data_IF_700963997822
#
_entry.id   IF_700963997822
#
_cell.length_a   1.000
_cell.length_b   1.000
_cell.length_c   1.000
_cell.angle_alpha   90.00
_cell.angle_beta   90.00
_cell.angle_gamma   90.00
#
_symmetry.space_group_name_H-M   'P 1'
#
loop_
_entity.id
_entity.type
_entity.pdbx_description
1 polymer ?
#
# COMPACT_ATOMS: atom_id res chain seq x y z
N UNK A 1 -16.26 -12.07 -5.33
CA UNK A 1 -16.91 -12.22 -4.37
C UNK A 1 -18.19 -11.25 -4.13
N UNK A 2 -19.28 -11.15 -3.19
CA UNK A 2 -20.09 -9.98 -3.00
C UNK A 2 -19.34 -9.19 -1.74
N UNK A 3 -19.50 -7.73 -1.46
CA UNK A 3 -19.80 -6.51 -0.95
C UNK A 3 -19.36 -7.51 0.78
N UNK A 4 -20.42 -7.91 1.20
CA UNK A 4 -20.33 -8.18 2.17
C UNK A 4 -19.10 -9.07 3.25
N UNK A 5 -18.37 -10.04 1.51
CA UNK A 5 -17.57 -10.57 2.07
C UNK A 5 -16.43 -9.75 2.23
N UNK A 6 -15.89 -9.16 1.52
CA UNK A 6 -15.14 -8.05 2.17
C UNK A 6 -14.97 -7.77 3.06
N UNK A 7 -15.58 -7.30 3.68
CA UNK A 7 -16.08 -6.44 4.77
C UNK A 7 -15.88 -7.36 5.80
N UNK A 8 -16.44 -8.29 6.16
CA UNK A 8 -16.31 -9.35 6.73
C UNK A 8 -14.65 -9.70 7.21
N UNK A 9 -14.19 -10.18 5.98
CA UNK A 9 -12.65 -10.50 5.60
C UNK A 9 -11.78 -9.33 6.10
N UNK A 10 -11.81 -8.06 5.66
CA UNK A 10 -11.12 -6.91 6.59
C UNK A 10 -11.37 -6.80 8.37
N UNK A 11 -12.30 -7.15 8.47
CA UNK A 11 -12.39 -7.30 9.96
C UNK A 11 -11.85 -8.05 10.73
N UNK A 12 -12.07 -9.52 10.06
CA UNK A 12 -11.53 -10.80 10.56
C UNK A 12 -9.86 -10.42 10.41
N UNK A 13 -9.17 -9.95 9.74
CA UNK A 13 -7.84 -9.60 9.43
C UNK A 13 -7.55 -8.74 10.62
N UNK A 14 -8.47 -7.57 10.72
CA UNK A 14 -8.03 -6.42 11.87
C UNK A 14 -7.87 -7.38 13.10
N UNK A 15 -8.61 -8.00 13.27
CA UNK A 15 -9.21 -8.47 14.64
C UNK A 15 -7.71 -9.32 14.88
N UNK A 16 -6.67 -10.15 13.69
CA UNK A 16 -5.54 -10.93 13.70
C UNK A 16 -4.28 -9.85 13.69
N UNK A 17 -4.73 -8.82 12.84
CA UNK A 17 -3.33 -8.36 13.47
C UNK A 17 -3.54 -7.39 14.96
N UNK A 18 -4.13 -7.05 15.50
CA UNK A 18 -4.61 -7.04 17.30
C UNK A 18 -3.97 -8.10 17.96
N UNK A 19 -4.15 -9.14 17.55
CA UNK A 19 -4.21 -10.37 17.93
C UNK A 19 -2.71 -10.53 18.37
N UNK A 20 -2.22 -10.84 16.55
CA UNK A 20 -0.89 -11.12 16.47
C UNK A 20 0.28 -10.09 16.83
N UNK A 21 0.04 -8.73 16.98
CA UNK A 21 0.61 -7.52 16.98
C UNK A 21 2.03 -7.69 16.14
N UNK A 22 2.11 -7.79 14.79
CA UNK A 22 2.57 -8.37 13.20
C UNK A 22 4.10 -6.99 13.63
N UNK A 23 5.64 -7.14 13.64
CA UNK A 23 6.48 -6.56 13.61
C UNK A 23 6.34 -5.83 11.52
N UNK A 24 6.09 -5.00 11.74
CA UNK A 24 5.72 -4.14 10.33
C UNK A 24 7.58 -3.46 9.65
N UNK A 25 8.68 -4.40 9.30
CA UNK A 25 9.77 -3.57 8.58
C UNK A 25 9.26 -2.54 7.97
N UNK A 26 9.88 -1.61 8.43
CA UNK A 26 9.77 -0.12 7.12
C UNK A 26 10.97 0.28 6.77
N UNK A 27 11.37 0.48 5.69
CA UNK A 27 12.67 1.56 4.86
C UNK A 27 11.56 2.09 3.95
N UNK A 28 11.52 3.06 5.32
CA UNK A 28 10.52 4.45 4.66
C UNK A 28 10.94 5.95 4.19
N UNK A 29 10.46 6.98 4.01
CA UNK A 29 11.41 8.00 3.54
C UNK A 29 10.79 9.01 4.90
N UNK A 30 11.70 9.70 4.92
CA UNK A 30 12.11 10.80 6.15
C UNK A 30 10.67 11.78 6.70
N UNK A 31 10.06 11.97 5.76
CA UNK A 31 8.73 13.08 5.42
C UNK A 31 7.91 12.41 6.41
N UNK A 32 7.67 10.98 6.81
CA UNK A 32 6.33 10.23 7.22
C UNK A 32 6.47 9.31 7.83
N UNK A 33 7.63 8.75 8.61
CA UNK A 33 8.39 8.22 9.59
C UNK A 33 7.67 8.38 10.34
N UNK A 34 7.50 9.46 11.24
CA UNK A 34 6.85 9.50 12.53
C UNK A 34 5.40 8.94 11.95
N UNK A 35 4.94 9.33 11.23
CA UNK A 35 3.10 8.81 10.82
C UNK A 35 3.16 7.23 10.79
N UNK A 36 3.73 6.87 9.45
CA UNK A 36 3.98 5.33 9.79
C UNK A 36 4.42 4.53 10.54
N UNK A 37 4.85 5.19 11.54
CA UNK A 37 4.81 4.41 12.62
C UNK A 37 3.58 4.53 14.03
N UNK A 38 3.29 5.59 13.86
CA UNK A 38 1.95 6.00 14.92
C UNK A 38 0.48 4.97 14.14
N UNK A 39 0.84 5.06 12.45
CA UNK A 39 -0.68 4.32 12.31
C UNK A 39 -0.44 2.87 12.34
N UNK A 40 0.62 2.77 12.48
CA UNK A 40 0.91 0.99 12.66
C UNK A 40 0.63 0.89 14.23
N UNK A 41 0.93 1.80 14.55
CA UNK A 41 1.09 0.93 16.54
C UNK A 41 -0.93 1.31 16.65
N UNK A 42 -1.38 2.33 15.73
CA UNK A 42 -3.11 2.53 16.04
C UNK A 42 -3.61 1.40 15.69
N UNK A 43 -3.13 0.86 14.59
CA UNK A 43 -3.63 -0.21 13.83
C UNK A 43 -3.49 -1.64 14.68
N UNK A 44 -2.69 -1.65 15.75
CA UNK A 44 -2.49 -2.73 16.19
C UNK A 44 -1.00 -3.61 16.05
N UNK A 45 -0.82 -2.88 15.14
CA UNK A 45 0.96 -3.59 14.70
C UNK A 45 1.76 -2.62 15.31
N UNK A 46 2.79 -3.68 15.14
CA UNK A 46 4.74 -2.97 15.71
C UNK A 46 5.26 -2.43 14.53
N UNK A 47 5.78 -1.15 14.75
CA UNK A 47 6.28 -0.62 13.79
C UNK A 47 8.02 -1.02 14.13
N UNK A 48 9.04 -1.35 12.45
CA UNK A 48 10.18 -1.02 12.88
C UNK A 48 11.00 0.09 11.60
N UNK A 49 11.81 0.81 12.16
CA UNK A 49 12.29 1.87 10.73
C UNK A 49 13.80 1.77 10.83
N UNK A 50 14.14 0.23 10.84
CA UNK A 50 15.49 -0.12 10.90
C UNK A 50 16.19 -0.02 9.21
N UNK A 51 17.24 0.45 8.82
CA UNK A 51 17.77 1.23 7.51
C UNK A 51 18.81 1.13 7.41
N UNK A 52 19.90 0.69 8.32
CA UNK A 52 21.13 0.58 8.17
C UNK A 52 21.55 -0.47 7.97
N UNK A 53 22.41 -0.73 6.88
CA UNK A 53 22.77 -1.92 6.21
C UNK A 53 23.13 -3.09 6.60
N UNK A 54 23.73 -2.70 7.70
CA UNK A 54 24.26 -3.60 8.79
C UNK A 54 23.24 -4.38 9.64
N UNK A 55 21.94 -4.14 9.48
CA UNK A 55 20.60 -4.16 10.35
C UNK A 55 20.17 -5.15 9.69
N UNK A 56 19.84 -4.79 8.67
CA UNK A 56 18.27 -4.51 7.54
C UNK A 56 18.21 -6.37 7.62
N UNK A 57 19.40 -7.02 7.13
CA UNK A 57 18.86 -8.64 7.10
C UNK A 57 18.19 -8.99 8.27
N UNK A 58 18.93 -8.64 9.29
CA UNK A 58 18.43 -9.03 10.69
C UNK A 58 17.06 -9.14 11.22
N UNK A 59 16.72 -7.64 10.89
CA UNK A 59 15.75 -6.75 11.00
C UNK A 59 14.64 -7.97 10.57
N UNK A 60 14.38 -8.00 8.91
CA UNK A 60 13.72 -8.31 8.75
C UNK A 60 13.25 -9.91 8.90
N UNK A 61 14.19 -10.82 9.29
CA UNK A 61 14.33 -11.97 10.23
C UNK A 61 12.85 -12.09 11.19
N UNK A 62 12.32 -11.00 11.62
CA UNK A 62 11.81 -11.09 12.80
C UNK A 62 10.58 -10.39 12.39
N UNK A 63 10.43 -9.87 10.70
CA UNK A 63 9.05 -9.04 10.36
C UNK A 63 8.06 -9.83 9.76
N UNK A 64 6.90 -9.61 10.06
CA UNK A 64 5.75 -10.06 9.49
C UNK A 64 5.70 -9.90 8.20
N UNK A 65 6.25 -8.81 7.57
CA UNK A 65 6.05 -7.93 6.31
C UNK A 65 7.41 -6.59 6.17
N UNK A 66 7.40 -6.57 5.33
CA UNK A 66 8.52 -5.72 4.81
C UNK A 66 7.60 -4.75 3.65
N UNK A 67 7.73 -3.02 3.90
CA UNK A 67 7.49 -1.92 3.16
C UNK A 67 8.78 -1.40 2.91
N UNK A 68 8.43 -1.10 1.46
CA UNK A 68 9.79 -0.32 0.74
C UNK A 68 9.30 0.92 0.22
N UNK A 69 9.55 2.40 0.54
CA UNK A 69 9.09 3.45 0.09
C UNK A 69 10.53 3.82 0.21
N UNK A 70 10.14 4.72 -1.69
CA UNK A 70 11.06 5.62 -2.30
C UNK A 70 11.19 7.05 -2.26
N UNK A 71 10.55 7.34 -1.35
CA UNK A 71 10.20 8.66 -1.03
C UNK A 71 11.57 9.91 -1.20
N UNK A 72 12.19 9.55 -0.35
CA UNK A 72 13.18 10.39 0.00
C UNK A 72 14.90 9.40 0.05
N UNK A 73 15.76 9.36 -1.52
CA UNK A 73 16.32 8.67 -2.00
C UNK A 73 17.45 9.09 -1.41
N UNK A 74 18.44 8.00 -1.30
CA UNK A 74 20.25 8.38 -1.06
C UNK A 74 20.53 6.64 -1.41
N UNK A 75 21.85 6.54 -2.38
CA UNK A 75 22.28 5.07 -2.48
C UNK A 75 22.51 3.60 -0.99
N UNK A 76 22.75 5.06 0.09
CA UNK A 76 22.92 4.02 1.00
C UNK A 76 21.27 3.35 1.63
N UNK A 77 20.47 4.06 1.06
CA UNK A 77 19.02 3.02 1.56
C UNK A 77 17.94 2.51 0.32
N UNK A 78 18.74 2.82 -1.01
CA UNK A 78 18.85 1.88 -1.62
C UNK A 78 19.39 0.33 -1.54
N UNK A 79 20.62 0.47 -1.05
CA UNK A 79 21.20 -0.94 -1.28
C UNK A 79 20.90 -1.34 0.15
N UNK A 80 20.21 -0.81 1.42
CA UNK A 80 19.57 -1.23 2.53
C UNK A 80 18.13 -1.80 1.72
N UNK A 81 17.21 -1.23 0.65
CA UNK A 81 16.17 -1.61 0.38
C UNK A 81 16.23 -3.07 -0.03
N UNK A 82 17.34 -3.30 -1.00
CA UNK A 82 17.50 -4.24 -2.11
C UNK A 82 18.38 -5.67 -0.73
N UNK A 83 18.81 -5.12 -0.14
CA UNK A 83 19.51 -6.45 0.60
C UNK A 83 18.14 -6.66 1.64
N UNK A 84 17.45 -5.93 2.37
CA UNK A 84 16.11 -6.38 2.59
C UNK A 84 15.23 -7.11 2.09
N UNK A 85 14.91 -6.68 0.83
CA UNK A 85 14.15 -7.23 0.15
C UNK A 85 14.56 -8.72 -0.66
N UNK A 86 15.76 -9.13 -0.43
CA UNK A 86 16.63 -10.02 -0.82
C UNK A 86 16.04 -11.39 0.33
N UNK A 87 16.56 -10.68 1.51
CA UNK A 87 16.06 -11.57 2.45
C UNK A 87 15.04 -12.09 3.21
N UNK A 88 13.93 -10.84 3.02
CA UNK A 88 12.77 -11.11 3.00
C UNK A 88 12.26 -12.46 1.79
N UNK A 89 12.68 -11.95 0.55
CA UNK A 89 12.32 -13.34 -0.34
C UNK A 89 12.69 -15.03 0.51
N UNK A 90 13.62 -14.67 0.31
CA UNK A 90 14.81 -15.58 1.05
C UNK A 90 13.80 -16.34 2.70
N UNK A 91 13.27 -15.92 3.32
CA UNK A 91 12.09 -16.25 4.64
C UNK A 91 10.93 -16.05 4.21
N UNK A 92 10.15 -15.69 2.80
CA UNK A 92 8.76 -15.45 2.62
C UNK A 92 8.19 -14.91 3.27
N UNK A 93 8.74 -13.62 3.41
CA UNK A 93 8.54 -12.42 4.11
C UNK A 93 7.96 -11.73 3.20
N UNK A 94 6.13 -11.32 2.90
CA UNK A 94 5.95 -10.58 1.97
C UNK A 94 6.75 -9.12 1.99
N UNK A 95 6.56 -8.31 0.48
CA UNK A 95 7.37 -7.24 0.66
C UNK A 95 6.38 -6.40 -0.38
N UNK A 96 5.79 -5.10 0.52
CA UNK A 96 5.22 -3.73 -0.20
C UNK A 96 6.16 -2.91 -0.51
N UNK A 97 5.81 -2.35 -2.00
CA UNK A 97 6.06 -1.22 -2.71
C UNK A 97 5.64 -0.37 -2.68
N UNK A 98 5.90 0.74 -2.57
CA UNK A 98 5.92 2.19 -2.38
C UNK A 98 6.88 3.13 -3.56
N UNK A 99 6.03 3.34 -4.63
CA UNK A 99 7.12 3.58 -5.28
C UNK A 99 6.99 5.53 -5.95
N UNK A 100 7.33 6.02 -4.93
CA UNK A 100 6.88 7.88 -4.58
C UNK A 100 7.25 8.40 -5.69
N UNK A 101 6.84 8.88 -6.60
CA UNK A 101 7.62 9.84 -7.67
C UNK A 101 8.29 8.99 -8.91
N UNK A 102 7.99 7.58 -8.86
CA UNK A 102 8.34 6.80 -10.23
C UNK A 102 8.43 7.31 -10.85
N UNK A 103 8.90 8.05 -12.24
CA UNK A 103 8.63 8.18 -13.53
C UNK A 103 9.10 9.87 -13.61
N UNK A 104 9.56 10.45 -12.56
CA UNK A 104 9.63 11.95 -12.49
C UNK A 104 11.06 11.71 -12.40
N UNK A 105 12.02 11.24 -12.08
CA UNK A 105 13.25 11.55 -11.87
C UNK A 105 14.39 10.13 -12.90
N UNK A 106 15.18 10.16 -13.57
CA UNK A 106 15.87 8.80 -13.36
C UNK A 106 16.49 8.07 -12.18
N UNK A 107 16.73 8.46 -11.12
CA UNK A 107 17.05 7.71 -9.97
C UNK A 107 15.98 6.42 -9.07
N UNK A 108 14.91 7.77 -9.48
CA UNK A 108 13.62 6.42 -8.60
C UNK A 108 13.23 6.16 -9.53
N UNK A 109 12.69 6.00 -11.10
CA UNK A 109 12.48 5.01 -12.19
C UNK A 109 13.80 3.62 -12.22
N UNK A 110 15.13 4.16 -11.71
CA UNK A 110 16.10 3.28 -11.89
C UNK A 110 15.96 2.19 -10.54
N UNK A 111 15.83 3.14 -9.41
CA UNK A 111 15.58 2.24 -8.10
C UNK A 111 14.27 1.33 -8.31
N UNK A 112 13.32 1.86 -8.90
CA UNK A 112 12.13 0.78 -9.08
C UNK A 112 12.56 -0.28 -9.92
N UNK A 113 13.21 -0.14 -10.81
CA UNK A 113 13.87 -1.52 -12.02
C UNK A 113 14.46 -2.00 -11.31
N UNK A 114 15.61 -1.45 -10.13
CA UNK A 114 16.81 -2.39 -9.80
C UNK A 114 15.39 -3.38 -8.67
N UNK A 115 14.68 -2.86 -8.29
CA UNK A 115 14.11 -3.51 -6.66
C UNK A 115 12.88 -4.24 -7.36
N UNK A 116 12.22 -3.90 -8.70
CA UNK A 116 11.72 -4.90 -9.75
C UNK A 116 12.67 -6.39 -10.50
N UNK A 117 13.93 -5.79 -10.44
CA UNK A 117 14.90 -7.62 -11.12
C UNK A 117 15.41 -8.15 -9.71
N UNK A 118 15.44 -7.89 -8.48
CA UNK A 118 16.16 -8.50 -7.11
C UNK A 118 15.25 -9.18 -6.69
N UNK A 119 13.66 -8.10 -6.24
CA UNK A 119 13.27 -8.49 -5.39
C UNK A 119 11.78 -8.84 -5.95
N UNK A 120 10.79 -9.86 -5.16
CA UNK A 120 9.74 -10.70 -5.53
C UNK A 120 8.58 -9.41 -4.36
N UNK A 121 8.00 -8.40 -4.80
CA UNK A 121 7.23 -7.75 -4.68
C UNK A 121 5.61 -8.27 -4.69
N UNK A 122 4.91 -8.46 -3.29
CA UNK A 122 3.62 -8.75 -3.39
C UNK A 122 2.74 -7.75 -3.89
N UNK A 123 2.55 -6.30 -3.12
CA UNK A 123 2.34 -5.67 -3.81
C UNK A 123 2.73 -4.28 -3.94
N UNK A 124 2.28 -4.24 -5.15
CA UNK A 124 2.68 -2.31 -5.31
C UNK A 124 1.71 -1.27 -5.07
N UNK A 125 1.51 -0.56 -4.46
CA UNK A 125 1.07 0.91 -4.07
C UNK A 125 1.18 2.18 -4.51
N UNK A 126 0.58 2.78 -5.11
CA UNK A 126 0.78 4.36 -5.68
C UNK A 126 -0.74 5.05 -6.48
N UNK A 127 -0.33 6.28 -6.65
CA UNK A 127 -1.46 6.83 -7.72
C UNK A 127 -1.38 6.56 -8.97
N UNK A 128 -2.00 6.85 -9.88
CA UNK A 128 -2.59 6.49 -10.90
C UNK A 128 -1.07 7.07 -11.60
N UNK A 129 -0.38 7.79 -11.89
CA UNK A 129 0.41 8.42 -12.73
C UNK A 129 2.29 7.38 -12.23
N UNK A 130 2.07 7.45 -11.24
CA UNK A 130 2.86 6.31 -10.53
C UNK A 130 3.23 4.78 -11.05
N UNK A 131 1.84 4.08 -11.30
CA UNK A 131 1.48 3.21 -11.62
C UNK A 131 1.38 3.11 -13.38
N UNK A 132 0.79 3.91 -13.91
CA UNK A 132 0.72 4.42 -15.27
C UNK A 132 2.31 4.38 -15.76
N UNK A 133 3.28 5.37 -15.01
CA UNK A 133 4.79 4.87 -15.59
C UNK A 133 5.38 3.53 -15.66
N UNK A 134 4.87 3.06 -14.35
CA UNK A 134 5.44 1.48 -14.09
C UNK A 134 4.90 0.28 -15.07
N UNK A 135 3.89 0.38 -15.92
CA UNK A 135 3.25 -0.69 -17.05
C UNK A 135 3.84 0.26 -17.97
N UNK A 136 4.93 0.89 -18.21
CA UNK A 136 4.90 1.70 -19.58
C UNK A 136 3.91 2.80 -20.34
N UNK A 137 2.96 2.84 -19.41
CA UNK A 137 1.47 3.73 -20.22
C UNK A 137 2.20 5.23 -20.74
N UNK A 138 2.94 5.69 -20.11
CA UNK A 138 3.55 6.96 -20.74
C UNK A 138 4.27 7.04 -21.83
N UNK A 139 4.75 6.15 -22.37
CA UNK A 139 5.31 5.94 -23.16
C UNK A 139 4.14 5.88 -24.58
N UNK A 140 3.25 5.16 -24.47
CA UNK A 140 2.21 5.53 -25.66
C UNK A 140 1.40 6.29 -25.85
N UNK A 141 1.09 7.19 -24.44
CA UNK A 141 0.47 8.69 -24.40
C UNK A 141 1.42 9.71 -25.63
N UNK A 142 2.27 9.74 -25.52
CA UNK A 142 3.34 10.76 -26.87
C UNK A 142 2.72 10.54 -28.51
N UNK A 143 1.89 8.86 -28.67
CA UNK A 143 2.02 8.21 -29.71
C UNK A 143 1.14 8.31 -30.28
N UNK A 144 -0.49 8.16 -29.80
CA UNK A 144 -1.67 7.94 -30.28
C UNK A 144 -2.66 8.76 -29.01
N UNK A 145 -3.73 9.29 -29.66
CA UNK A 145 -4.96 9.79 -29.62
C UNK A 145 -5.18 9.50 -27.59
N UNK A 146 -5.46 10.55 -26.71
CA UNK A 146 -5.28 10.50 -25.54
C UNK A 146 -6.68 9.70 -25.05
N UNK A 147 -7.43 8.61 -25.04
CA UNK A 147 -8.68 8.07 -24.72
C UNK A 147 -8.32 6.52 -23.78
N UNK A 148 -6.92 5.85 -24.01
CA UNK A 148 -6.71 4.73 -23.24
C UNK A 148 -5.77 4.64 -21.59
N UNK A 149 -5.17 5.95 -22.11
CA UNK A 149 -3.96 6.25 -21.28
C UNK A 149 -4.83 6.75 -19.47
N UNK A 150 -5.46 6.33 -19.31
CA UNK A 150 -6.32 6.94 -17.86
C UNK A 150 -6.96 6.51 -17.37
N UNK A 151 -7.28 4.97 -17.29
CA UNK A 151 -8.02 4.01 -17.22
C UNK A 151 -7.39 3.24 -15.93
N UNK A 152 -7.77 4.01 -14.31
CA UNK A 152 -6.51 3.36 -13.54
C UNK A 152 -7.26 1.85 -12.94
N UNK A 153 -7.87 1.41 -13.47
CA UNK A 153 -8.12 -0.22 -13.54
C UNK A 153 -7.28 -0.98 -14.57
N UNK A 154 -6.89 -0.19 -15.68
CA UNK A 154 -5.99 -0.98 -16.68
C UNK A 154 -4.17 -0.52 -16.01
N UNK A 155 -4.18 0.52 -15.12
CA UNK A 155 -2.92 0.82 -14.69
C UNK A 155 -3.03 -0.47 -13.62
N UNK A 156 -3.99 -0.46 -12.52
CA UNK A 156 -3.81 -1.32 -12.11
C UNK A 156 -3.58 -3.08 -12.33
N UNK A 157 -4.21 -3.49 -13.32
CA UNK A 157 -3.33 -4.68 -13.90
C UNK A 157 -2.59 -5.05 -14.30
N UNK A 158 -1.74 -3.91 -15.03
CA UNK A 158 -0.78 -3.75 -16.16
C UNK A 158 0.70 -3.34 -15.27
N UNK A 159 0.25 -3.01 -13.60
CA UNK A 159 1.63 -2.75 -12.37
C UNK A 159 1.91 -4.00 -11.41
N UNK A 160 0.41 -4.40 -11.45
CA UNK A 160 0.32 -5.94 -11.26
C UNK A 160 1.03 -7.38 -12.42
N UNK A 161 0.33 -7.43 -13.15
CA UNK A 161 1.00 -8.30 -13.81
C UNK A 161 3.19 -8.02 -14.08
N UNK A 162 3.31 -6.59 -13.88
CA UNK A 162 4.74 -6.09 -14.23
C UNK A 162 5.33 -6.79 -12.92
N UNK A 163 4.66 -6.65 -11.71
CA UNK A 163 5.39 -7.51 -10.44
C UNK A 163 5.01 -9.07 -9.97
N UNK A 164 4.56 -9.36 -10.96
CA UNK A 164 3.54 -10.69 -10.45
C UNK A 164 3.15 -10.79 -8.90
N UNK A 165 2.41 -9.78 -8.69
CA UNK A 165 1.89 -9.94 -7.28
C UNK A 165 0.27 -9.47 -7.72
N UNK A 166 0.19 -8.56 -6.74
CA UNK A 166 -1.19 -7.37 -6.69
C UNK A 166 -1.14 -6.11 -6.85
N UNK A 167 -1.59 -4.95 -7.09
CA UNK A 167 -1.64 -3.90 -6.79
C UNK A 167 -2.74 -2.85 -6.75
N UNK A 168 -2.20 -1.32 -6.32
CA UNK A 168 -3.28 -0.81 -5.27
C UNK A 168 -2.94 0.46 -6.89
N UNK A 169 -3.89 1.05 -7.32
CA UNK A 169 -4.15 2.26 -7.75
C UNK A 169 -4.99 3.40 -7.02
N UNK A 170 -4.46 4.16 -5.82
CA UNK A 170 -5.37 5.30 -5.29
C UNK A 170 -5.51 6.58 -6.37
N UNK A 171 -7.08 6.82 -6.01
CA UNK A 171 -7.76 7.54 -6.98
C UNK A 171 -9.09 8.21 -5.70
N UNK A 172 -10.27 8.57 -6.61
CA UNK A 172 -11.19 8.87 -5.64
C UNK A 172 -12.21 7.44 -5.56
N UNK A 173 -12.05 6.72 -6.60
CA UNK A 173 -11.90 5.25 -6.42
C UNK A 173 -10.98 4.36 -6.35
N UNK A 174 -10.75 3.86 -5.29
CA UNK A 174 -9.31 2.97 -5.53
C UNK A 174 -9.71 1.52 -6.30
N UNK A 175 -8.43 1.44 -7.28
CA UNK A 175 -8.60 0.09 -8.07
C UNK A 175 -7.57 -1.22 -7.75
N UNK A 176 -7.74 -2.06 -6.74
CA UNK A 176 -6.82 -3.38 -6.69
C UNK A 176 -6.98 -4.23 -7.46
N UNK A 177 -6.19 -4.60 -8.31
CA UNK A 177 -5.84 -5.94 -9.33
C UNK A 177 -4.70 -7.08 -9.06
N UNK A 178 -4.91 -7.86 -9.46
CA UNK A 178 -4.17 -9.30 -9.80
C UNK A 178 -4.00 -9.55 -11.31
N UNK A 179 -3.63 -10.61 -11.07
CA UNK A 179 -3.94 -11.64 -12.99
C UNK A 179 -5.15 -11.95 -12.80
N UNK A 180 -5.91 -12.40 -11.93
CA UNK A 180 -7.45 -12.93 -12.09
C UNK A 180 -8.41 -12.10 -11.80
N UNK A 181 -7.79 -10.89 -10.24
CA UNK A 181 -9.57 -10.11 -9.84
C UNK A 181 -9.11 -8.96 -10.06
N UNK A 182 -9.70 -8.29 -9.88
CA UNK A 182 -9.95 -7.00 -9.55
C UNK A 182 -11.13 -6.39 -8.29
N UNK A 183 -10.71 -5.36 -7.86
CA UNK A 183 -11.72 -4.56 -6.95
C UNK A 183 -11.99 -3.05 -6.86
N UNK A 184 -12.95 -2.50 -6.72
CA UNK A 184 -13.42 -1.63 -6.52
C UNK A 184 -13.43 -0.96 -5.25
N UNK A 185 -12.75 -0.05 -4.61
CA UNK A 185 -13.12 0.30 -2.98
C UNK A 185 -13.39 1.95 -3.31
N UNK A 186 -14.79 2.31 -2.61
CA UNK A 186 -15.53 3.41 -2.81
C UNK A 186 -15.18 4.32 -1.49
N UNK A 187 -14.62 3.65 -0.57
CA UNK A 187 -14.20 4.46 0.64
C UNK A 187 -12.71 5.39 0.41
N UNK A 188 -13.19 6.27 1.48
CA UNK A 188 -11.86 7.36 1.73
C UNK A 188 -12.67 9.03 1.77
N UNK A 189 -11.73 9.89 1.66
CA UNK A 189 -12.14 11.30 1.83
C UNK A 189 -11.06 12.09 0.97
N UNK A 190 -11.80 13.18 0.44
CA UNK A 190 -10.09 14.03 -0.31
C UNK A 190 -9.66 14.49 0.98
N UNK A 191 -9.89 14.97 1.88
CA UNK A 191 -8.70 15.29 2.89
C UNK A 191 -7.35 14.52 3.61
N UNK A 192 -7.62 13.24 2.98
CA UNK A 192 -6.78 12.47 2.53
C UNK A 192 -5.44 12.93 1.91
N UNK A 193 -5.97 13.42 0.51
CA UNK A 193 -4.93 14.25 -0.43
C UNK A 193 -4.38 15.75 -0.05
N UNK A 194 -4.52 15.86 1.04
CA UNK A 194 -4.49 17.31 1.91
C UNK A 194 -3.17 17.03 2.81
N UNK A 195 -3.08 16.31 3.21
CA UNK A 195 -1.54 15.90 4.38
C UNK A 195 -1.48 14.95 3.67
N UNK A 196 0.31 15.49 3.89
CA UNK A 196 1.41 14.67 3.36
C UNK A 196 1.55 13.08 4.07
N UNK A 197 1.97 12.30 3.46
CA UNK A 197 2.24 11.60 3.73
C UNK A 197 1.01 9.77 3.79
N UNK A 198 -0.49 10.47 3.69
CA UNK A 198 -1.60 9.54 3.43
C UNK A 198 -1.39 8.32 2.50
N UNK A 199 -0.66 8.80 1.72
CA UNK A 199 -0.02 7.61 0.95
C UNK A 199 0.75 6.76 1.41
N UNK A 200 1.96 6.31 2.31
CA UNK A 200 2.72 5.95 2.92
C UNK A 200 2.40 5.14 3.62
N UNK A 201 1.17 5.81 4.85
CA UNK A 201 0.22 5.61 5.75
C UNK A 201 -0.26 4.50 5.53
N UNK A 202 -0.97 4.04 4.03
CA UNK A 202 -2.06 3.66 3.80
C UNK A 202 -1.00 2.06 3.24
N UNK A 203 0.58 2.39 2.42
CA UNK A 203 0.93 1.33 1.88
C UNK A 203 1.64 0.72 3.33
N UNK A 204 2.28 1.33 4.57
CA UNK A 204 2.49 0.46 5.46
C UNK A 204 0.82 -0.20 5.89
N UNK A 205 0.04 0.12 6.05
CA UNK A 205 -1.17 -0.37 6.38
C UNK A 205 -0.87 -1.57 5.64
N UNK A 206 -1.18 -1.52 4.25
CA UNK A 206 -0.99 -3.02 3.61
C UNK A 206 -0.51 -3.68 3.73
N UNK A 207 1.30 -3.65 4.33
CA UNK A 207 2.20 -4.21 5.35
C UNK A 207 1.57 -5.21 6.65
N UNK A 208 0.44 -4.17 7.18
CA UNK A 208 0.31 -4.71 8.70
C UNK A 208 -0.78 -6.02 8.12
N UNK A 209 -1.44 -6.04 6.84
CA UNK A 209 -2.36 -6.58 6.55
C UNK A 209 -1.90 -7.98 6.29
N UNK A 210 -0.60 -7.65 5.06
CA UNK A 210 -0.23 -8.74 4.32
C UNK A 210 0.67 -9.70 5.48
N UNK A 211 1.05 -9.11 6.61
CA UNK A 211 1.41 -10.31 7.81
C UNK A 211 0.34 -11.21 8.39
N UNK A 212 -0.89 -11.04 8.24
CA UNK A 212 -1.90 -12.02 8.56
C UNK A 212 -2.80 -12.41 7.34
N UNK A 213 -3.01 -12.11 6.19
CA UNK A 213 -3.87 -11.86 5.04
C UNK A 213 -2.58 -12.43 4.10
N UNK A 214 -2.18 -14.15 4.07
CA UNK A 214 -1.25 -14.51 2.73
C UNK A 214 -1.93 -14.38 1.55
N UNK A 215 -3.11 -13.77 1.09
CA UNK A 215 -3.24 -13.48 -0.42
C UNK A 215 -3.19 -12.12 -0.58
N UNK A 216 -2.16 -11.86 -1.37
CA UNK A 216 -1.86 -10.34 -1.47
C UNK A 216 -3.05 -9.36 -1.93
N UNK A 217 -3.90 -10.12 -3.03
CA UNK A 217 -4.96 -9.18 -3.37
C UNK A 217 -5.97 -9.07 -2.50
N UNK A 218 -6.23 -9.98 -1.28
CA UNK A 218 -7.23 -9.49 -0.31
C UNK A 218 -6.92 -8.74 0.58
N UNK A 219 -5.92 -8.94 1.22
CA UNK A 219 -4.42 -7.79 2.08
C UNK A 219 -4.89 -6.86 1.24
N UNK A 220 -4.16 -6.04 0.27
CA UNK A 220 -4.69 -4.93 -0.33
C UNK A 220 -5.92 -4.29 -0.53
N UNK A 221 -6.84 -4.85 -0.26
CA UNK A 221 -7.82 -4.40 -0.77
C UNK A 221 -8.97 -4.32 0.71
N UNK A 222 -8.71 -5.22 1.63
CA UNK A 222 -8.83 -4.93 2.96
C UNK A 222 -8.34 -3.78 4.20
N UNK A 223 -6.69 -3.57 3.59
CA UNK A 223 -5.84 -2.34 3.85
C UNK A 223 -6.72 -1.35 3.28
N UNK A 224 -7.25 -1.33 2.25
CA UNK A 224 -7.83 -0.15 1.81
C UNK A 224 -8.93 0.32 2.19
N UNK A 225 -10.10 -0.70 2.13
CA UNK A 225 -11.12 -0.60 3.16
C UNK A 225 -10.81 -0.13 4.24
N UNK A 226 -10.11 -0.66 4.97
CA UNK A 226 -9.65 -0.03 6.60
C UNK A 226 -9.47 1.54 6.53
N UNK A 227 -8.01 1.85 5.78
CA UNK A 227 -8.08 2.99 5.66
C UNK A 227 -8.66 4.23 5.28
N UNK A 228 -9.63 3.52 4.10
CA UNK A 228 -10.42 4.32 3.39
C UNK A 228 -11.49 5.14 4.56
N UNK A 229 -12.14 3.91 5.17
CA UNK A 229 -13.18 4.22 6.57
C UNK A 229 -12.54 4.77 7.42
N UNK A 230 -11.54 4.29 8.29
CA UNK A 230 -10.59 5.94 8.75
C UNK A 230 -10.27 6.93 8.43
N UNK A 231 -10.16 7.29 6.88
CA UNK A 231 -10.14 8.61 6.61
C UNK A 231 -11.71 9.22 6.56
N UNK A 232 -13.23 8.63 6.21
CA UNK A 232 -14.05 9.16 6.06
C UNK A 232 -14.53 9.73 7.93
N UNK A 233 -14.31 8.69 8.95
CA UNK A 233 -14.59 9.22 10.18
C UNK A 233 -14.10 10.33 10.81
N UNK A 234 -12.18 10.16 9.95
CA UNK A 234 -11.68 10.86 10.70
C UNK A 234 -12.22 12.76 10.47
N UNK A 235 -12.15 12.49 8.90
CA UNK A 235 -13.11 13.90 7.82
C UNK A 235 -14.31 14.21 8.77
N UNK A 236 -15.16 13.70 9.35
CA UNK A 236 -16.58 13.77 10.31
C UNK A 236 -16.29 14.07 11.61
N UNK A 237 -14.77 14.08 12.20
CA UNK A 237 -14.30 14.90 13.20
C UNK A 237 -13.67 16.13 13.30
N UNK A 238 -12.73 16.46 11.88
CA UNK A 238 -11.98 17.51 11.32
C UNK A 238 -12.43 18.46 10.87
N UNK A 239 -11.95 19.88 11.54
CA UNK A 239 -12.36 20.98 11.06
C UNK A 239 -11.12 21.75 9.86
N UNK A 240 -10.45 20.60 9.59
CA UNK A 240 -9.50 20.64 8.56
C UNK A 240 -8.20 19.87 8.76
N UNK A 241 -7.23 20.12 7.70
CA UNK A 241 -5.94 19.20 7.58
C UNK A 241 -5.03 18.87 9.09
N UNK A 242 -5.02 19.92 9.36
CA UNK A 242 -4.68 19.64 11.24
C UNK A 242 -5.04 18.56 11.82
N UNK A 243 -6.03 18.77 11.86
CA UNK A 243 -7.01 18.00 12.42
C UNK A 243 -7.30 16.96 12.20
N UNK A 244 -7.81 16.87 10.61
CA UNK A 244 -7.61 15.56 10.13
C UNK A 244 -6.28 14.24 10.40
N UNK A 245 -5.36 15.24 10.35
CA UNK A 245 -3.96 14.02 10.68
C UNK A 245 -3.93 13.54 11.64
N UNK A 246 -4.06 14.01 12.90
CA UNK A 246 -4.78 13.53 14.12
C UNK A 246 -5.78 12.45 13.99
N UNK A 247 -7.29 12.88 14.16
CA UNK A 247 -8.35 12.48 14.16
C UNK A 247 -7.87 10.75 13.04
N UNK A 248 -7.02 11.02 12.06
CA UNK A 248 -6.87 9.66 10.67
C UNK A 248 -6.47 8.72 11.80
N UNK A 249 -5.35 8.68 12.79
CA UNK A 249 -4.49 7.66 13.85
C UNK A 249 -5.84 7.67 14.80
N UNK A 250 -6.35 8.20 15.45
CA UNK A 250 -7.59 8.02 16.06
C UNK A 250 -8.39 7.06 15.45
N UNK A 251 -9.06 7.62 14.79
CA UNK A 251 -10.20 6.55 13.93
C UNK A 251 -9.12 5.53 13.28
N UNK A 252 -8.15 5.00 12.90
CA UNK A 252 -7.72 4.16 12.66
C UNK A 252 -7.65 3.06 13.86
N UNK A 253 -7.25 3.64 15.30
CA UNK A 253 -7.33 3.17 16.41
C UNK A 253 -8.51 2.31 17.11
N UNK A 254 -9.81 3.27 16.46
CA UNK A 254 -11.08 3.11 17.11
C UNK A 254 -11.72 2.27 16.01
N UNK A 255 -10.73 1.73 14.64
CA UNK A 255 -11.62 0.96 13.96
C UNK A 255 -12.34 -0.68 14.62
N UNK A 256 -13.18 -0.95 14.24
CA UNK A 256 -14.10 -2.39 15.17
C UNK A 256 -14.69 -2.74 14.06
N UNK A 257 -15.06 -4.43 13.76
CA UNK A 257 -15.99 -4.93 13.00
C UNK A 257 -17.40 -4.74 12.82
N UNK A 258 -18.37 -3.92 13.09
CA UNK A 258 -19.42 -3.07 13.24
C UNK A 258 -19.32 -2.12 12.43
N UNK A 259 -18.06 -0.97 12.60
CA UNK A 259 -17.80 -0.18 11.72
C UNK A 259 -17.73 -0.43 10.26
N UNK A 260 -16.64 -1.53 10.30
CA UNK A 260 -15.89 -1.87 9.33
C UNK A 260 -17.03 -2.53 8.05
N UNK A 261 -18.01 -3.29 8.50
CA UNK A 261 -19.48 -4.28 8.02
C UNK A 261 -19.98 -2.90 7.77
N UNK A 262 -20.66 -2.14 8.43
CA UNK A 262 -21.51 -1.40 7.97
C UNK A 262 -20.94 -0.37 7.15
N UNK A 263 -19.72 0.17 6.83
CA UNK A 263 -19.43 1.19 6.20
C UNK A 263 -18.62 0.57 5.28
N UNK A 264 -18.14 -0.33 4.72
CA UNK A 264 -17.66 -0.71 3.32
C UNK A 264 -18.14 -0.76 2.30
N UNK A 265 -17.54 -0.18 0.76
CA UNK A 265 -18.04 0.10 -0.23
C UNK A 265 -16.89 -0.34 -0.79
N UNK A 266 -17.38 -1.60 -1.60
CA UNK A 266 -16.40 -2.42 -2.48
C UNK A 266 -17.31 -3.15 -3.24
N UNK A 267 -16.55 -3.32 -4.59
CA UNK A 267 -17.22 -4.22 -5.32
C UNK A 267 -15.65 -5.36 -5.84
N UNK A 268 -16.00 -6.43 -6.06
CA UNK A 268 -15.25 -7.53 -6.35
C UNK A 268 -15.55 -8.67 -7.75
N UNK A 269 -15.08 -8.46 -8.81
CA UNK A 269 -14.97 -9.03 -9.81
C UNK A 269 -13.55 -9.76 -10.68
N UNK A 270 -14.13 -11.28 -11.09
CA UNK A 270 -13.65 -11.78 -11.68
C UNK A 270 -12.69 -11.29 -13.02
N UNK A 271 -11.28 -10.58 -13.10
CA UNK A 271 -11.07 -10.13 -14.29
C UNK A 271 -11.19 -11.04 -16.03
N UNK A 272 -11.60 -10.70 -16.35
CA UNK A 272 -11.06 -11.56 -17.83
C UNK A 272 -9.92 -11.66 -18.97
N UNK A 273 -9.48 -12.54 -18.62
CA UNK A 273 -7.84 -12.77 -19.12
C UNK A 273 -7.68 -11.57 -20.54
N UNK A 274 -6.73 -11.08 -20.52
CA UNK A 274 -6.37 -9.84 -21.25
C UNK A 274 -6.04 -10.56 -22.65
#
# INVERSE_FOLDING_TARGET
MPEPQLAELTAQSLAEIRRRTPLIHNITNYVVMNDTANVLLAIGASPVMAHAIEEVREMVGYAGALVLNIGTLEESWIEAMLAAGEEANLRRVPVVLDPVGVGATRLRTATVERIRAAVRVAVVRGNAAELAAIAGLEAQIRGVDSVASGDPATAARLAAASFGGAAVVSGAVDQVADATRAAEIHNGHPLMSRITGSGCMATAIVGAFLAVEPDPFLAAAEATIAFGIAGEIAAERSAGPGTFRAQLIDAVAALDEATIVSRARATMRESQPA
#
